data_IF_584726907742
#
_entry.id   IF_584726907742
#
_cell.length_a   1.000
_cell.length_b   1.000
_cell.length_c   1.000
_cell.angle_alpha   90.00
_cell.angle_beta   90.00
_cell.angle_gamma   90.00
#
_symmetry.space_group_name_H-M   'P 1'
#
loop_
_entity.id
_entity.type
_entity.pdbx_description
1 polymer ?
#
# COMPACT_ATOMS: atom_id res chain seq x y z
N UNK A 1 6.78 7.90 -11.68
CA UNK A 1 5.88 8.07 -10.53
C UNK A 1 4.77 9.28 -10.20
N UNK A 2 3.85 8.84 -9.89
CA UNK A 2 2.50 10.01 -9.36
C UNK A 2 1.97 10.00 -8.17
N UNK A 3 2.02 11.49 -7.58
CA UNK A 3 1.62 12.06 -6.31
C UNK A 3 0.73 13.10 -6.48
N UNK A 4 -0.15 13.22 -5.69
CA UNK A 4 -1.39 14.46 -6.26
C UNK A 4 -0.02 15.85 -5.65
N UNK A 5 -1.10 16.89 -6.24
CA UNK A 5 -0.50 18.20 -5.56
C UNK A 5 -1.04 18.59 -4.62
N UNK A 6 -1.03 18.19 -3.39
CA UNK A 6 -2.12 19.00 -2.25
C UNK A 6 -1.66 18.90 -1.00
N UNK A 7 -1.76 19.71 -0.12
CA UNK A 7 -1.24 19.15 1.61
C UNK A 7 -1.27 18.30 2.17
N UNK A 8 -0.18 17.34 2.86
CA UNK A 8 -0.32 16.79 3.55
C UNK A 8 -1.21 17.13 5.01
N UNK A 9 -2.41 16.07 5.34
CA UNK A 9 -3.31 16.13 6.46
C UNK A 9 -2.54 16.51 7.99
N UNK A 10 -1.16 15.59 7.94
CA UNK A 10 -0.04 15.63 9.07
C UNK A 10 1.02 15.66 8.63
N UNK A 11 1.97 16.22 9.36
CA UNK A 11 3.35 16.00 9.45
C UNK A 11 3.63 15.26 10.40
N UNK A 12 4.52 14.27 10.23
CA UNK A 12 5.09 13.54 11.15
C UNK A 12 6.41 13.53 11.91
N UNK A 13 6.66 14.22 12.99
CA UNK A 13 8.04 13.56 13.13
C UNK A 13 8.19 12.41 14.03
N UNK A 14 8.91 11.37 13.11
CA UNK A 14 9.25 9.65 13.08
C UNK A 14 9.97 10.04 14.42
N UNK A 15 10.81 10.56 15.19
CA UNK A 15 11.91 10.51 16.20
C UNK A 15 11.11 10.69 17.28
N UNK A 16 9.88 11.64 17.22
CA UNK A 16 9.19 11.55 18.15
C UNK A 16 8.02 10.79 18.17
N UNK A 17 7.30 10.36 17.04
CA UNK A 17 5.81 10.04 16.67
C UNK A 17 4.63 10.37 17.06
N UNK A 18 5.07 11.52 17.09
CA UNK A 18 4.08 12.66 16.74
C UNK A 18 3.73 13.97 16.05
N UNK A 19 2.37 14.15 15.95
CA UNK A 19 2.35 15.01 14.72
C UNK A 19 2.94 16.48 15.19
N UNK A 20 3.19 17.24 13.93
CA UNK A 20 3.64 18.92 13.94
C UNK A 20 3.00 19.59 13.60
N UNK A 21 1.53 19.89 14.69
CA UNK A 21 0.18 20.83 14.23
C UNK A 21 0.10 21.67 13.61
N UNK A 22 1.76 22.74 13.14
CA UNK A 22 1.77 24.05 12.59
C UNK A 22 2.38 23.39 11.22
N UNK A 23 3.17 22.58 11.12
CA UNK A 23 3.97 22.27 9.82
C UNK A 23 3.11 21.56 8.68
N UNK A 24 2.89 22.21 7.58
CA UNK A 24 2.90 21.87 6.32
C UNK A 24 3.41 21.51 4.86
N UNK A 25 3.22 20.53 4.19
CA UNK A 25 4.19 19.93 3.59
C UNK A 25 3.16 19.61 2.28
N UNK A 26 3.86 19.72 1.44
CA UNK A 26 3.16 19.25 0.11
C UNK A 26 3.43 17.87 -0.23
N UNK A 27 2.36 16.97 -0.71
CA UNK A 27 1.94 15.69 -1.03
C UNK A 27 3.17 15.32 -2.54
N UNK A 28 3.41 16.42 -3.22
CA UNK A 28 3.80 16.01 -4.62
C UNK A 28 5.49 16.26 -4.44
N UNK A 29 6.02 17.20 -3.74
CA UNK A 29 6.84 18.01 -3.51
C UNK A 29 7.83 17.02 -2.91
N UNK A 30 7.37 16.25 -1.63
CA UNK A 30 7.62 15.63 -0.65
C UNK A 30 8.06 14.25 -1.07
N UNK A 31 7.01 14.03 -2.19
CA UNK A 31 7.34 12.53 -3.18
C UNK A 31 8.53 12.78 -3.73
N UNK A 32 8.28 13.98 -4.56
CA UNK A 32 9.41 14.07 -5.17
C UNK A 32 11.34 13.40 -4.90
N UNK A 33 11.35 13.53 -3.67
CA UNK A 33 12.23 13.26 -2.74
C UNK A 33 12.67 11.40 -2.89
N UNK A 34 11.48 10.85 -3.24
CA UNK A 34 11.89 9.06 -3.31
C UNK A 34 12.06 9.54 -4.63
N UNK A 35 11.34 9.74 -5.72
CA UNK A 35 11.50 9.57 -7.21
C UNK A 35 12.54 10.38 -7.69
N UNK A 36 13.45 10.66 -7.00
CA UNK A 36 14.85 11.98 -7.49
C UNK A 36 14.32 12.28 -8.36
N UNK A 37 13.08 13.44 -8.53
CA UNK A 37 12.70 14.55 -9.58
C UNK A 37 12.04 14.30 -10.23
N UNK A 38 11.71 13.10 -10.40
CA UNK A 38 11.21 12.10 -11.34
C UNK A 38 9.49 11.78 -11.22
N UNK A 39 8.82 12.89 -11.12
CA UNK A 39 7.40 12.70 -10.45
C UNK A 39 6.81 13.59 -11.47
N UNK A 40 5.27 13.08 -11.47
CA UNK A 40 4.12 14.20 -12.24
C UNK A 40 3.10 13.91 -11.11
N UNK A 41 2.36 15.12 -11.16
CA UNK A 41 0.74 15.21 -10.57
C UNK A 41 0.26 13.95 -11.10
N UNK A 42 -0.44 13.59 -10.20
CA UNK A 42 -1.51 12.30 -10.13
C UNK A 42 -2.77 13.08 -11.39
N UNK A 43 -3.26 14.11 -11.09
CA UNK A 43 -4.37 14.68 -12.02
C UNK A 43 -3.75 14.38 -13.27
N UNK A 44 -2.90 14.31 -14.17
CA UNK A 44 -2.29 14.31 -15.25
C UNK A 44 -1.82 12.93 -15.90
N UNK A 45 -2.07 11.73 -15.72
CA UNK A 45 -1.98 10.82 -16.44
C UNK A 45 -2.64 10.37 -17.25
N UNK A 46 -2.73 9.45 -18.67
CA UNK A 46 -3.75 9.21 -19.31
C UNK A 46 -3.76 7.50 -18.76
N UNK A 47 -4.29 6.75 -18.24
CA UNK A 47 -4.31 5.45 -17.98
C UNK A 47 -3.82 4.46 -19.08
N UNK A 48 -4.37 4.79 -20.45
CA UNK A 48 -3.93 4.17 -21.57
C UNK A 48 -2.58 3.85 -21.98
N UNK A 49 -1.64 4.70 -20.99
CA UNK A 49 -0.02 4.42 -21.18
C UNK A 49 0.45 3.83 -20.12
N UNK A 50 -0.32 2.88 -19.91
CA UNK A 50 0.30 1.93 -18.98
C UNK A 50 -0.48 0.89 -18.69
N UNK A 51 0.42 -0.30 -17.83
CA UNK A 51 0.03 -1.84 -18.36
C UNK A 51 -0.37 -1.91 -17.09
N UNK A 52 0.24 -1.59 -15.57
CA UNK A 52 0.12 -1.43 -14.33
C UNK A 52 0.02 -0.81 -13.20
N UNK A 53 -0.35 -0.70 -12.46
CA UNK A 53 0.02 0.21 -10.91
C UNK A 53 0.28 0.05 -9.79
N UNK A 54 1.06 0.32 -9.28
CA UNK A 54 1.53 -0.19 -7.85
C UNK A 54 1.58 0.89 -7.12
N UNK A 55 0.71 0.75 -5.72
CA UNK A 55 0.77 1.35 -4.69
C UNK A 55 1.58 0.73 -3.57
N UNK A 56 3.05 1.92 -3.13
CA UNK A 56 3.44 1.39 -2.40
C UNK A 56 2.78 1.36 -0.89
N UNK A 57 2.71 0.84 0.09
CA UNK A 57 2.49 1.15 1.91
C UNK A 57 3.37 2.23 2.38
N UNK A 58 3.12 3.10 3.01
CA UNK A 58 3.38 3.63 4.42
C UNK A 58 2.48 4.36 5.07
N UNK A 59 2.30 4.65 6.42
CA UNK A 59 1.04 6.00 6.65
C UNK A 59 0.93 7.04 5.97
N UNK A 60 2.04 7.57 5.37
CA UNK A 60 1.78 8.76 4.93
C UNK A 60 0.89 8.95 3.79
N UNK A 61 0.36 7.66 3.37
CA UNK A 61 -0.55 7.82 2.26
C UNK A 61 -2.05 7.07 2.94
N UNK A 62 -1.55 6.84 4.28
CA UNK A 62 -3.36 6.59 4.89
C UNK A 62 -4.05 7.61 5.52
N UNK A 63 -3.13 8.85 5.61
CA UNK A 63 -3.48 10.07 5.95
C UNK A 63 -3.75 11.40 4.44
N UNK A 64 -3.05 11.08 3.68
CA UNK A 64 -3.14 12.19 3.15
C UNK A 64 -3.82 11.42 1.66
N UNK A 65 -3.14 10.68 0.95
CA UNK A 65 -4.00 9.22 -0.16
C UNK A 65 -3.34 8.25 -0.02
N UNK A 66 -4.61 7.28 0.54
CA UNK A 66 -4.17 5.86 1.43
C UNK A 66 -2.96 5.12 1.49
N UNK A 67 -2.42 4.05 2.22
CA UNK A 67 -1.66 3.15 2.77
C UNK A 67 -1.88 1.99 2.98
N UNK A 68 -1.72 0.78 2.95
CA UNK A 68 -1.95 -1.09 3.78
C UNK A 68 -3.18 -1.13 3.57
N UNK A 69 -3.96 0.06 4.29
CA UNK A 69 -5.71 0.33 3.76
C UNK A 69 -5.76 0.66 2.15
N UNK A 70 -4.95 0.82 1.56
CA UNK A 70 -4.99 0.58 -0.06
C UNK A 70 -5.62 -1.02 -0.21
N UNK A 71 -5.62 -1.63 0.51
CA UNK A 71 -6.47 -3.44 0.52
C UNK A 71 -7.80 -3.13 1.12
N UNK A 72 -8.12 -2.20 1.93
CA UNK A 72 -9.43 -1.71 2.07
C UNK A 72 -10.00 -1.06 1.22
N UNK A 73 -9.35 0.09 0.18
CA UNK A 73 -9.85 1.22 -0.90
C UNK A 73 -10.17 0.00 -1.88
N UNK A 74 -8.92 -1.05 -2.28
CA UNK A 74 -9.31 -1.91 -3.08
C UNK A 74 -10.47 -2.84 -2.47
N UNK A 75 -10.80 -3.39 -1.49
CA UNK A 75 -11.88 -3.71 -0.97
C UNK A 75 -13.52 -3.03 -1.34
N UNK A 76 -12.85 -1.86 -0.97
CA UNK A 76 -14.45 -0.60 -1.42
C UNK A 76 -14.93 -0.62 -2.57
N UNK A 77 -13.62 -0.10 -3.50
CA UNK A 77 -13.52 0.11 -4.98
C UNK A 77 -13.94 -1.17 -6.02
N UNK A 78 -13.34 -2.55 -5.32
CA UNK A 78 -13.68 -3.85 -6.10
C UNK A 78 -14.24 -4.82 -5.30
N UNK A 79 -15.82 -4.72 -5.94
CA UNK A 79 -16.54 -5.66 -4.61
C UNK A 79 -15.71 -7.22 -4.72
N UNK A 80 -15.89 -7.77 -3.66
CA UNK A 80 -15.01 -9.66 -3.55
C UNK A 80 -13.89 -9.41 -4.24
N UNK A 81 -13.39 -8.46 -4.15
CA UNK A 81 -11.62 -8.51 -4.03
C UNK A 81 -11.05 -9.70 -2.99
N UNK A 82 -9.89 -10.52 -3.12
CA UNK A 82 -9.21 -11.42 -2.19
C UNK A 82 -8.06 -10.54 -2.52
N UNK A 83 -7.84 -10.27 -1.02
CA UNK A 83 -6.25 -10.02 -0.33
C UNK A 83 -5.82 -10.49 0.72
N UNK A 84 -4.73 -9.97 0.79
CA UNK A 84 -3.95 -10.73 2.07
C UNK A 84 -2.80 -9.49 2.71
N UNK A 85 -3.25 -9.01 4.15
CA UNK A 85 -2.99 -8.16 4.82
C UNK A 85 -1.35 -8.91 5.82
N UNK A 86 -1.85 -10.01 5.69
CA UNK A 86 -0.76 -11.33 6.52
C UNK A 86 -1.56 -12.23 7.08
N UNK A 87 -1.81 -12.18 9.02
CA UNK A 87 -2.03 -12.70 9.25
C UNK A 87 -3.49 -12.51 10.42
N UNK A 88 -4.87 -13.44 10.92
CA UNK A 88 -5.80 -12.97 11.73
C UNK A 88 -5.76 -13.08 12.54
N UNK A 89 -4.47 -13.40 13.26
CA UNK A 89 -4.16 -13.72 14.60
C UNK A 89 -2.73 -13.00 15.28
N UNK A 90 -2.75 -12.20 16.32
CA UNK A 90 -1.28 -11.84 16.78
C UNK A 90 -0.66 -12.57 17.28
N UNK A 91 0.71 -13.19 16.53
CA UNK A 91 1.40 -14.30 16.83
C UNK A 91 3.03 -14.07 17.35
N UNK A 92 2.76 -13.27 18.48
CA UNK A 92 4.25 -13.18 19.61
C UNK A 92 4.43 -11.60 19.25
N UNK A 93 3.74 -10.94 18.53
CA UNK A 93 4.50 -9.23 17.94
C UNK A 93 4.61 -9.29 16.66
N UNK A 94 4.62 -10.51 16.17
CA UNK A 94 4.83 -10.89 14.47
C UNK A 94 3.67 -9.70 13.64
N UNK A 95 2.99 -10.25 13.83
CA UNK A 95 1.40 -9.67 13.60
C UNK A 95 0.86 -8.39 14.12
N UNK A 96 1.35 -7.55 14.54
CA UNK A 96 1.05 -6.27 15.38
C UNK A 96 -0.48 -5.57 14.21
N UNK A 97 -1.13 -5.63 13.13
CA UNK A 97 -1.91 -5.36 12.89
C UNK A 97 -2.62 -6.59 12.44
N UNK A 98 -2.83 -7.75 12.88
CA UNK A 98 -3.58 -8.68 12.48
C UNK A 98 -5.72 -8.38 12.51
N UNK A 99 -6.15 -7.19 13.49
CA UNK A 99 -7.29 -6.61 13.51
C UNK A 99 -7.57 -6.28 12.12
N UNK A 100 -6.58 -5.81 10.73
CA UNK A 100 -6.88 -4.82 9.92
C UNK A 100 -8.12 -6.05 9.39
N UNK A 101 -7.83 -7.53 9.11
CA UNK A 101 -8.67 -9.16 8.73
C UNK A 101 -10.46 -8.13 8.21
N UNK A 102 -10.67 -7.73 9.94
CA UNK A 102 -12.00 -7.20 9.96
C UNK A 102 -12.44 -6.38 9.13
N UNK A 103 -11.69 -5.22 9.38
CA UNK A 103 -11.64 -4.14 8.41
C UNK A 103 -12.27 -4.32 6.49
N UNK A 104 -11.13 -5.03 6.54
CA UNK A 104 -11.12 -5.80 5.14
C UNK A 104 -12.48 -6.56 4.61
N UNK A 105 -12.53 -7.48 5.31
CA UNK A 105 -13.80 -8.34 5.20
C UNK A 105 -15.12 -7.59 5.58
N UNK A 106 -15.14 -6.22 6.64
CA UNK A 106 -16.63 -5.51 6.70
C UNK A 106 -16.99 -4.59 5.63
N UNK A 107 -15.88 -4.79 4.60
CA UNK A 107 -16.02 -3.31 3.23
C UNK A 107 -15.75 -4.65 2.13
N UNK A 108 -16.08 -6.00 2.53
CA UNK A 108 -16.44 -6.61 0.99
C UNK A 108 -15.70 -7.33 0.41
N UNK A 109 -14.27 -7.27 1.02
CA UNK A 109 -13.33 -8.00 0.43
C UNK A 109 -13.38 -9.23 1.36
N UNK A 110 -12.22 -10.50 0.83
CA UNK A 110 -11.95 -11.49 1.23
C UNK A 110 -10.81 -11.25 1.47
N UNK A 111 -10.55 -11.88 2.78
CA UNK A 111 -9.16 -11.89 2.99
C UNK A 111 -8.51 -13.20 3.00
N UNK A 112 -7.68 -13.48 2.74
CA UNK A 112 -6.59 -14.71 2.24
C UNK A 112 -5.10 -14.60 3.72
N UNK A 113 -5.19 -15.28 4.36
CA UNK A 113 -4.11 -15.64 5.19
C UNK A 113 -2.90 -15.80 3.98
N UNK A 114 -1.99 -15.40 4.55
CA UNK A 114 -0.69 -15.29 3.44
C UNK A 114 0.65 -14.57 3.97
N UNK A 115 1.73 -15.10 4.35
CA UNK A 115 2.56 -14.75 5.14
C UNK A 115 3.44 -13.88 3.95
N UNK A 116 3.23 -13.98 2.48
CA UNK A 116 4.23 -13.39 1.41
C UNK A 116 3.92 -12.17 0.66
N UNK A 117 2.93 -13.09 -0.84
CA UNK A 117 2.37 -12.55 -1.44
C UNK A 117 1.13 -13.41 -1.67
N UNK A 118 -0.12 -12.50 -2.56
CA UNK A 118 -1.60 -13.48 -2.49
C UNK A 118 -1.54 -12.47 -4.30
N UNK A 119 -2.60 -13.56 -5.11
CA UNK A 119 -3.04 -13.28 -6.28
C UNK A 119 -4.62 -13.57 -6.46
N UNK A 120 -5.51 -12.23 -6.58
CA UNK A 120 -6.43 -12.19 -7.27
C UNK A 120 -6.40 -12.57 -8.31
N UNK A 121 -6.58 -13.46 -9.57
CA UNK A 121 -6.57 -13.74 -10.87
C UNK A 121 -7.64 -12.95 -11.11
N UNK A 122 -9.26 -12.91 -10.68
CA UNK A 122 -10.39 -12.51 -11.16
C UNK A 122 -10.19 -11.16 -11.48
N UNK A 123 -10.14 -10.46 -10.10
CA UNK A 123 -9.71 -8.97 -9.88
C UNK A 123 -8.44 -7.99 -10.43
N UNK A 124 -7.53 -9.41 -10.83
CA UNK A 124 -5.89 -8.72 -11.30
C UNK A 124 -5.25 -7.71 -10.30
N UNK A 125 -5.15 -8.44 -8.58
CA UNK A 125 -4.94 -8.04 -7.99
C UNK A 125 -3.19 -8.16 -7.20
N UNK A 126 -2.41 -8.04 -6.68
CA UNK A 126 -1.52 -8.25 -6.29
C UNK A 126 -1.42 -7.93 -4.77
N UNK A 127 -1.20 -8.83 -3.60
CA UNK A 127 -1.38 -7.95 -2.42
C UNK A 127 0.05 -8.82 -1.91
N UNK A 128 0.76 -7.91 -0.81
CA UNK A 128 1.46 -8.37 -0.04
C UNK A 128 1.46 -7.41 1.12
N UNK A 129 1.80 -8.64 2.43
CA UNK A 129 2.10 -8.27 3.63
C UNK A 129 2.74 -7.05 3.85
N UNK A 130 4.25 -7.20 3.20
CA UNK A 130 5.10 -6.28 3.27
C UNK A 130 5.57 -5.65 5.79
N UNK A 131 5.64 -4.51 5.75
CA UNK A 131 5.60 -4.42 7.24
C UNK A 131 4.39 -4.36 8.01
N UNK A 132 3.61 -5.10 7.53
CA UNK A 132 2.20 -5.71 8.57
C UNK A 132 2.72 -6.54 9.38
N UNK A 133 3.90 -7.45 8.51
CA UNK A 133 4.80 -8.53 9.33
C UNK A 133 6.29 -8.00 10.14
N UNK A 134 6.35 -8.14 11.39
CA UNK A 134 7.33 -7.76 12.07
C UNK A 134 8.74 -8.73 11.34
N UNK A 135 9.34 -8.75 10.87
CA UNK A 135 10.40 -9.54 10.21
C UNK A 135 11.19 -9.11 9.78
N UNK A 136 12.56 -9.46 9.42
CA UNK A 136 13.81 -8.88 8.64
C UNK A 136 13.37 -8.33 7.26
N UNK A 137 14.28 -7.31 6.87
CA UNK A 137 14.12 -6.10 5.61
C UNK A 137 14.07 -7.16 4.54
N UNK A 138 14.91 -8.11 4.34
CA UNK A 138 15.55 -8.50 3.22
C UNK A 138 14.15 -9.53 3.05
N UNK A 139 13.21 -10.33 4.11
CA UNK A 139 12.08 -11.06 3.74
C UNK A 139 11.08 -10.11 3.17
N UNK A 140 10.96 -8.98 3.49
CA UNK A 140 10.23 -7.80 2.78
C UNK A 140 10.68 -7.56 1.45
N UNK A 141 11.65 -7.53 1.23
CA UNK A 141 12.48 -7.24 0.21
C UNK A 141 11.55 -8.16 -0.88
N UNK A 142 12.05 -9.96 -0.32
CA UNK A 142 12.03 -10.65 -1.12
C UNK A 142 10.31 -10.90 -1.54
N UNK A 143 9.36 -10.14 -0.26
CA UNK A 143 7.59 -10.34 -0.99
C UNK A 143 7.46 -9.42 -1.55
N UNK A 144 8.06 -8.28 -1.56
CA UNK A 144 7.75 -6.82 -2.93
C UNK A 144 8.22 -7.62 -3.90
N UNK A 145 9.47 -8.05 -3.87
CA UNK A 145 9.92 -8.74 -5.54
C UNK A 145 9.27 -9.54 -6.05
N UNK A 146 8.40 -10.68 -5.27
CA UNK A 146 7.22 -11.49 -5.67
C UNK A 146 6.23 -10.89 -6.19
N UNK A 147 5.58 -9.89 -5.37
CA UNK A 147 3.96 -8.88 -5.98
C UNK A 147 5.14 -8.12 -6.97
N UNK A 148 6.31 -7.77 -7.42
CA UNK A 148 5.88 -7.42 -8.94
C UNK A 148 6.22 -8.23 -9.66
N UNK A 149 6.89 -9.59 -9.58
CA UNK A 149 6.79 -10.62 -10.50
C UNK A 149 5.94 -11.15 -10.84
N UNK A 150 4.79 -10.88 -10.03
CA UNK A 150 2.94 -11.35 -10.37
C UNK A 150 2.75 -10.34 -10.98
N UNK A 151 2.64 -8.96 -10.43
CA UNK A 151 1.84 -7.86 -11.70
C UNK A 151 2.62 -8.00 -13.04
N UNK A 152 3.77 -8.36 -13.09
CA UNK A 152 4.34 -8.37 -14.21
C UNK A 152 3.69 -9.62 -15.00
N UNK A 153 3.59 -10.63 -14.56
CA UNK A 153 2.86 -11.72 -15.24
C UNK A 153 1.45 -11.66 -15.72
N UNK A 154 0.59 -10.94 -14.74
CA UNK A 154 -0.94 -10.46 -14.80
C UNK A 154 -1.13 -9.79 -16.38
N UNK A 155 0.45 -8.95 -16.39
CA UNK A 155 0.77 -7.40 -17.51
C UNK A 155 0.53 -8.12 -18.50
N UNK A 156 1.22 -9.13 -19.13
CA UNK A 156 1.62 -9.94 -19.86
C UNK A 156 3.40 -9.62 -20.53
N UNK A 157 4.05 -9.23 -19.34
CA UNK A 157 5.35 -8.77 -19.46
C UNK A 157 6.29 -9.99 -18.54
#
# INVERSE_FOLDING_TARGET
MFAPDVSQMHVIDHGKSQPLEKESRDVLSESARIARGNIIDLAKPNVSNHDAVIFPGRFGAAKNLLCCIFLVLAAKVLPGVDVTVGHEEEEGGKWPYAGTTQAVTALGAKHTVKEVTHVDQKNKVVTTAAFMCETKLHLIFDGIGAMVRDVLKLSGK
#
